data_IF_077780028505
#
_entry.id   IF_077780028505
#
_cell.length_a   1.000
_cell.length_b   1.000
_cell.length_c   1.000
_cell.angle_alpha   90.00
_cell.angle_beta   90.00
_cell.angle_gamma   90.00
#
_symmetry.space_group_name_H-M   'P 1'
#
loop_
_entity.id
_entity.type
_entity.pdbx_description
1 polymer ?
#
# COMPACT_ATOMS: atom_id res chain seq x y z
N UNK A 1 -14.25 -20.01 -18.56
CA UNK A 1 -13.02 -20.37 -19.38
C UNK A 1 -11.75 -20.20 -18.75
N UNK A 2 -10.55 -20.47 -18.73
CA UNK A 2 -9.16 -19.51 -18.14
C UNK A 2 -8.25 -19.98 -19.45
N UNK A 3 -6.96 -18.97 -19.52
CA UNK A 3 -6.27 -18.75 -20.34
C UNK A 3 -5.61 -19.76 -20.24
N UNK A 4 -5.36 -21.14 -21.33
CA UNK A 4 -4.65 -22.14 -21.00
C UNK A 4 -3.13 -22.42 -21.19
N UNK A 5 -2.47 -21.63 -21.45
CA UNK A 5 -1.14 -22.21 -21.36
C UNK A 5 -0.56 -21.95 -20.33
N UNK A 6 0.33 -22.68 -19.76
CA UNK A 6 0.85 -23.55 -18.80
C UNK A 6 2.00 -21.95 -18.01
N UNK A 7 2.81 -21.09 -18.77
CA UNK A 7 3.44 -19.92 -19.01
C UNK A 7 2.80 -18.90 -17.77
N UNK A 8 1.39 -18.83 -18.61
CA UNK A 8 0.41 -17.96 -17.73
C UNK A 8 -0.40 -18.66 -16.43
N UNK A 9 -0.71 -19.32 -16.53
CA UNK A 9 -1.50 -20.33 -15.04
C UNK A 9 0.00 -20.04 -14.22
N UNK A 10 1.04 -20.57 -14.43
CA UNK A 10 2.41 -20.27 -13.54
C UNK A 10 3.00 -18.76 -12.96
N UNK A 11 2.76 -18.07 -14.07
CA UNK A 11 3.21 -16.99 -13.73
C UNK A 11 3.20 -16.21 -12.18
N UNK A 12 4.58 -15.84 -11.67
CA UNK A 12 4.70 -15.58 -10.40
C UNK A 12 3.92 -14.42 -9.92
N UNK A 13 3.40 -13.68 -10.87
CA UNK A 13 2.11 -12.47 -10.35
C UNK A 13 1.00 -13.19 -9.37
N UNK A 14 0.55 -14.65 -9.38
CA UNK A 14 -0.37 -14.71 -9.02
C UNK A 14 0.19 -15.34 -7.35
N UNK A 15 1.35 -16.05 -7.13
CA UNK A 15 1.95 -16.10 -5.51
C UNK A 15 1.72 -14.29 -5.01
N UNK A 16 2.71 -13.65 -5.50
CA UNK A 16 3.22 -12.38 -5.51
C UNK A 16 2.03 -11.67 -5.13
N UNK A 17 0.80 -11.76 -5.36
CA UNK A 17 -0.45 -11.20 -5.06
C UNK A 17 -1.30 -11.64 -4.21
N UNK A 18 -1.33 -13.10 -3.83
CA UNK A 18 -1.72 -13.41 -2.35
C UNK A 18 -0.73 -13.01 -1.85
N UNK A 19 0.52 -13.10 -1.52
CA UNK A 19 1.91 -12.65 -0.60
C UNK A 19 1.06 -11.42 -0.51
N UNK A 20 0.98 -10.47 -0.98
CA UNK A 20 0.89 -9.00 -0.63
C UNK A 20 -0.31 -8.76 0.04
N UNK A 21 -1.37 -9.23 -0.65
CA UNK A 21 -3.01 -9.82 0.12
C UNK A 21 -3.05 -10.57 1.54
N UNK A 22 -2.03 -11.28 1.62
CA UNK A 22 -1.89 -11.80 3.16
C UNK A 22 -1.29 -10.65 4.22
N UNK A 23 -0.05 -10.17 3.63
CA UNK A 23 0.35 -8.98 4.59
C UNK A 23 -0.43 -7.77 4.56
N UNK A 24 -1.25 -7.09 3.82
CA UNK A 24 -2.19 -6.24 4.20
C UNK A 24 -3.34 -6.73 5.29
N UNK A 25 -3.71 -8.06 5.04
CA UNK A 25 -4.20 -8.45 5.69
C UNK A 25 -3.95 -8.72 7.53
N UNK A 26 -2.68 -9.33 7.71
CA UNK A 26 -2.01 -9.36 9.24
C UNK A 26 -1.75 -7.99 9.31
N UNK A 27 -1.56 -6.62 8.07
CA UNK A 27 -0.94 -5.81 9.17
C UNK A 27 -1.96 -4.69 9.24
N UNK A 28 -3.56 -5.05 8.71
CA UNK A 28 -4.78 -4.68 9.41
C UNK A 28 -4.83 -4.84 10.87
N UNK A 29 -4.88 -6.36 10.71
CA UNK A 29 -4.86 -7.02 12.29
C UNK A 29 -4.20 -6.48 13.63
N UNK A 30 -3.28 -6.21 12.71
CA UNK A 30 -1.38 -5.95 13.81
C UNK A 30 -1.78 -4.31 13.86
N UNK A 31 -2.22 -3.73 13.56
CA UNK A 31 -2.58 -2.37 13.71
C UNK A 31 -3.75 -1.51 14.22
N UNK A 32 -5.01 -2.33 14.72
CA UNK A 32 -6.06 -2.46 14.90
C UNK A 32 -6.26 -1.40 16.37
N UNK A 33 -5.49 -2.14 17.52
CA UNK A 33 -5.45 -1.03 18.53
C UNK A 33 -5.07 0.10 18.61
N UNK A 34 -3.99 0.48 17.86
CA UNK A 34 -3.76 1.82 17.86
C UNK A 34 -4.29 2.79 17.10
N UNK A 35 -5.43 3.93 18.40
CA UNK A 35 -6.21 4.37 17.56
C UNK A 35 -5.60 5.81 16.97
N UNK A 36 -6.67 6.16 16.07
CA UNK A 36 -6.48 6.97 14.93
C UNK A 36 -6.88 8.09 15.79
N UNK A 37 -5.81 9.76 16.01
CA UNK A 37 -5.57 10.13 16.59
C UNK A 37 -6.08 11.52 15.30
N UNK A 38 -6.92 12.46 16.17
CA UNK A 38 -7.92 13.34 15.76
C UNK A 38 -9.20 13.27 14.66
N UNK A 39 -9.91 11.73 15.02
CA UNK A 39 -10.77 11.35 14.99
C UNK A 39 -11.99 10.84 15.84
N UNK A 40 -12.81 10.58 15.61
CA UNK A 40 -13.58 10.25 16.32
C UNK A 40 -14.14 8.69 16.17
N UNK A 41 -13.42 8.10 15.67
CA UNK A 41 -13.35 6.43 15.39
C UNK A 41 -12.71 5.92 16.57
N UNK A 42 -13.75 4.32 17.09
CA UNK A 42 -12.74 4.03 18.27
C UNK A 42 -11.92 2.71 17.48
N UNK A 43 -12.12 2.34 16.85
CA UNK A 43 -10.41 1.81 16.10
C UNK A 43 -9.64 2.58 15.26
N UNK A 44 -8.51 1.60 14.94
CA UNK A 44 -7.64 2.30 13.95
C UNK A 44 -8.25 2.64 12.59
N UNK A 45 -8.39 3.72 11.81
CA UNK A 45 -9.27 3.82 10.99
C UNK A 45 -8.32 3.33 9.43
N UNK A 46 -6.77 2.73 9.63
CA UNK A 46 -6.08 1.98 9.00
C UNK A 46 -6.77 0.56 8.83
N UNK A 47 -6.47 0.05 9.84
CA UNK A 47 -7.28 -1.35 9.69
C UNK A 47 -8.21 -1.72 8.46
N UNK A 48 -9.59 -0.83 8.22
CA UNK A 48 -10.34 -1.12 6.96
C UNK A 48 -9.75 -0.72 5.86
N UNK A 49 -8.92 0.16 5.86
CA UNK A 49 -7.77 0.63 4.83
C UNK A 49 -7.46 -0.30 4.18
N UNK A 50 -6.31 -0.83 5.10
CA UNK A 50 -5.25 -2.16 4.47
C UNK A 50 -6.34 -3.57 4.52
N UNK A 51 -7.59 -3.86 4.91
CA UNK A 51 -8.49 -5.03 4.94
C UNK A 51 -8.81 -4.34 3.30
N UNK A 52 -8.90 -3.43 3.19
CA UNK A 52 -9.68 -3.13 1.72
C UNK A 52 -8.53 -3.29 0.47
N UNK A 53 -7.52 -2.84 0.99
CA UNK A 53 -6.27 -2.80 0.34
C UNK A 53 -6.02 -4.40 -0.47
N UNK A 54 -5.67 -5.60 0.93
CA UNK A 54 -5.73 -6.93 0.34
C UNK A 54 -7.05 -7.63 -0.33
N UNK A 55 -8.16 -7.12 -0.43
CA UNK A 55 -9.39 -7.73 -1.11
C UNK A 55 -9.52 -7.19 -2.51
N UNK A 56 -8.59 -5.56 -2.50
CA UNK A 56 -8.29 -5.61 -3.72
C UNK A 56 -7.41 -6.11 -4.56
N UNK A 57 -5.58 -6.34 -3.67
CA UNK A 57 -4.78 -7.13 -4.71
C UNK A 57 -5.57 -9.06 -4.98
N UNK A 58 -6.59 -9.16 -3.95
CA UNK A 58 -7.17 -10.66 -4.27
C UNK A 58 -7.95 -10.71 -5.24
N UNK A 59 -8.95 -9.48 -5.57
CA UNK A 59 -9.46 -8.77 -6.69
C UNK A 59 -9.18 -9.09 -7.97
N UNK A 60 -7.89 -7.87 -7.93
CA UNK A 60 -6.58 -8.24 -9.06
C UNK A 60 -6.38 -9.63 -9.82
N UNK A 61 -6.07 -10.68 -8.66
CA UNK A 61 -5.54 -12.13 -8.78
C UNK A 61 -6.56 -13.03 -9.23
N UNK A 62 -8.07 -12.65 -8.94
CA UNK A 62 -9.12 -13.06 -9.51
C UNK A 62 -9.38 -13.02 -11.20
N UNK A 63 -9.20 -11.85 -11.27
CA UNK A 63 -9.71 -11.55 -12.23
C UNK A 63 -8.65 -11.74 -13.52
N UNK A 64 -7.03 -11.78 -12.91
CA UNK A 64 -6.11 -12.75 -13.92
C UNK A 64 -6.29 -13.91 -14.18
N UNK A 65 -6.89 -14.57 -13.08
CA UNK A 65 -6.86 -16.16 -13.16
C UNK A 65 -8.85 -16.54 -14.34
N UNK A 66 -9.55 -15.37 -14.49
CA UNK A 66 -10.15 -14.97 -15.50
C UNK A 66 -9.45 -14.64 -17.03
N UNK A 67 -8.37 -14.25 -17.27
CA UNK A 67 -7.95 -14.06 -17.91
C UNK A 67 -8.36 -12.28 -18.63
N UNK A 68 -9.06 -11.40 -17.55
CA UNK A 68 -9.30 -10.44 -17.53
C UNK A 68 -8.51 -9.24 -17.46
N UNK A 69 -7.14 -9.35 -18.04
CA UNK A 69 -6.02 -8.26 -17.75
C UNK A 69 -6.29 -6.73 -17.63
N UNK A 70 -7.20 -6.25 -18.61
CA UNK A 70 -7.73 -4.78 -18.46
C UNK A 70 -8.34 -4.21 -17.65
N UNK A 71 -9.76 -5.07 -17.25
CA UNK A 71 -9.73 -5.10 -15.72
C UNK A 71 -9.30 -5.19 -14.62
N UNK A 72 -8.22 -5.87 -14.59
CA UNK A 72 -6.68 -6.24 -13.43
C UNK A 72 -6.10 -4.75 -13.42
N UNK A 73 -5.68 -4.46 -14.41
CA UNK A 73 -5.41 -3.17 -14.75
C UNK A 73 -6.29 -1.74 -13.85
N UNK A 74 -7.65 -1.72 -14.55
CA UNK A 74 -8.33 -1.10 -13.73
C UNK A 74 -8.46 -0.67 -12.51
N UNK A 75 -8.68 -2.02 -11.76
CA UNK A 75 -8.00 -2.28 -10.18
C UNK A 75 -6.41 -1.75 -10.10
N UNK A 76 -5.83 -1.97 -10.60
CA UNK A 76 -4.53 -1.72 -9.96
C UNK A 76 -4.00 0.04 -9.97
N UNK A 77 -4.98 0.70 -11.47
CA UNK A 77 -5.48 2.15 -11.11
C UNK A 77 -6.20 3.01 -9.61
N UNK A 78 -7.25 1.91 -9.51
CA UNK A 78 -8.14 1.73 -8.12
C UNK A 78 -7.28 2.01 -6.50
N UNK A 79 -6.09 0.83 -6.58
CA UNK A 79 -5.12 0.27 -5.86
C UNK A 79 -4.23 1.78 -6.12
N UNK A 80 -3.63 1.70 -6.72
CA UNK A 80 -2.87 2.87 -6.54
C UNK A 80 -3.44 4.23 -5.91
N UNK A 81 -4.70 4.96 -6.22
CA UNK A 81 -5.44 5.78 -5.16
C UNK A 81 -5.55 5.19 -4.07
N UNK A 82 -6.01 4.68 -3.65
CA UNK A 82 -5.79 4.26 -1.96
C UNK A 82 -4.58 4.15 -1.25
N UNK A 83 -3.46 3.48 -1.71
CA UNK A 83 -2.27 4.04 -1.78
C UNK A 83 -2.02 5.44 -0.83
N UNK A 84 -2.10 5.88 -2.27
CA UNK A 84 -1.79 7.63 -2.12
C UNK A 84 -2.95 7.89 -1.27
N UNK A 85 -4.31 8.02 -1.26
CA UNK A 85 -4.84 8.50 0.00
C UNK A 85 -5.04 7.98 1.57
N UNK A 86 -4.39 6.86 1.99
CA UNK A 86 -3.78 6.53 2.65
C UNK A 86 -2.52 7.37 3.60
N UNK A 87 -1.34 7.29 2.87
CA UNK A 87 -0.65 8.57 2.80
C UNK A 87 -1.23 9.77 2.94
N UNK A 88 -1.81 10.00 2.15
CA UNK A 88 -2.45 11.49 2.75
C UNK A 88 -3.22 11.76 3.92
N UNK A 89 -4.11 10.66 3.98
CA UNK A 89 -4.77 10.84 5.45
C UNK A 89 -3.89 10.98 6.68
N UNK A 90 -2.98 10.13 6.71
CA UNK A 90 -1.80 9.91 7.75
C UNK A 90 -1.21 10.84 7.95
N UNK A 91 -1.08 11.51 6.71
CA UNK A 91 0.20 12.43 7.10
C UNK A 91 -0.96 13.87 7.45
N UNK A 92 -1.92 14.13 7.26
CA UNK A 92 -2.85 15.54 7.05
C UNK A 92 -3.08 15.08 8.53
N UNK A 93 -3.53 13.60 9.20
CA UNK A 93 -3.61 13.96 10.62
C UNK A 93 -2.82 14.35 11.41
N UNK A 94 -1.43 13.87 10.98
CA UNK A 94 -0.43 13.92 12.00
C UNK A 94 -0.19 15.80 11.65
N UNK A 95 -0.22 16.31 10.81
CA UNK A 95 0.09 17.79 10.58
C UNK A 95 -1.32 18.89 11.36
N UNK A 96 -2.34 18.23 11.45
CA UNK A 96 -3.59 18.79 11.73
C UNK A 96 -4.42 18.98 13.27
N UNK A 97 -3.76 17.50 13.54
CA UNK A 97 -4.02 17.03 15.05
C UNK A 97 -3.67 17.61 16.09
N UNK A 98 -4.13 18.66 16.91
CA UNK A 98 -2.77 19.25 18.14
C UNK A 98 -4.36 19.14 18.91
N UNK A 99 -3.78 19.34 20.55
CA UNK A 99 -4.93 20.22 21.49
C UNK A 99 -5.86 21.04 21.34
N UNK A 100 -5.64 21.66 20.63
CA UNK A 100 -6.83 22.85 20.01
C UNK A 100 -7.63 22.34 18.98
N UNK A 101 -7.26 21.32 18.04
CA UNK A 101 -7.60 20.46 16.95
C UNK A 101 -8.01 19.20 17.28
N UNK A 102 -8.60 18.80 18.21
CA UNK A 102 -8.42 18.05 18.46
C UNK A 102 -9.36 16.61 17.87
N UNK A 103 -10.52 16.85 16.82
CA UNK A 103 -10.99 16.50 15.48
C UNK A 103 -10.71 17.59 14.52
N UNK A 104 -10.06 16.55 13.66
CA UNK A 104 -9.40 17.10 12.38
C UNK A 104 -10.83 16.74 11.15
N UNK A 105 -11.51 18.08 11.50
CA UNK A 105 -13.10 17.77 10.56
C UNK A 105 -12.89 17.46 9.38
N UNK A 106 -11.85 17.75 8.14
CA UNK A 106 -11.94 17.06 6.93
C UNK A 106 -11.71 15.79 7.05
N UNK A 107 -11.03 15.23 7.89
CA UNK A 107 -10.76 13.58 7.97
C UNK A 107 -12.20 13.09 8.54
N UNK A 108 -12.69 13.87 9.91
CA UNK A 108 -14.20 13.09 10.56
C UNK A 108 -15.30 13.42 9.13
N UNK A 109 -14.90 14.18 8.05
CA UNK A 109 -16.09 14.34 7.27
C UNK A 109 -16.28 13.06 6.34
N UNK A 110 -15.15 13.42 5.66
CA UNK A 110 -14.61 12.35 5.28
C UNK A 110 -15.29 10.67 5.74
N UNK A 111 -14.90 10.35 7.15
CA UNK A 111 -15.43 9.37 7.56
C UNK A 111 -17.02 9.03 7.77
N UNK A 112 -17.11 10.17 7.65
CA UNK A 112 -19.07 10.64 7.90
C UNK A 112 -19.84 10.70 6.77
N UNK A 113 -18.85 10.29 5.67
CA UNK A 113 -19.23 10.22 4.16
C UNK A 113 -20.27 11.71 3.67
N UNK A 114 -19.72 12.70 4.54
CA UNK A 114 -20.40 14.29 4.42
C UNK A 114 -19.36 15.29 3.27
N UNK A 115 -18.59 14.87 3.42
CA UNK A 115 -16.88 15.20 2.80
C UNK A 115 -16.73 14.48 1.71
N UNK A 116 -15.82 14.89 0.39
CA UNK A 116 -14.98 13.74 -0.41
C UNK A 116 -13.48 14.01 -0.11
N UNK A 117 -12.86 13.66 0.21
CA UNK A 117 -11.72 13.62 0.19
C UNK A 117 -11.02 14.82 -1.33
N UNK A 118 -10.01 15.07 -1.34
CA UNK A 118 -9.43 16.21 -2.53
C UNK A 118 -9.08 14.91 -3.51
N UNK A 119 -8.77 15.34 -4.80
CA UNK A 119 -8.32 14.48 -5.92
C UNK A 119 -6.81 14.65 -5.75
N UNK A 120 -6.22 13.33 -6.45
CA UNK A 120 -5.21 12.40 -6.58
C UNK A 120 -4.31 13.99 -6.40
N UNK A 121 -4.13 14.57 -7.61
CA UNK A 121 -3.26 15.65 -7.84
C UNK A 121 -3.21 16.36 -6.52
N UNK A 122 -4.47 16.94 -5.41
CA UNK A 122 -4.01 17.96 -3.89
C UNK A 122 -3.68 16.71 -3.36
N UNK A 123 -3.98 15.42 -3.53
CA UNK A 123 -2.66 14.65 -2.37
C UNK A 123 -1.26 14.91 -2.57
N UNK A 124 -1.14 14.24 -3.42
CA UNK A 124 0.44 14.61 -4.36
C UNK A 124 1.29 15.67 -3.92
N UNK A 125 0.26 16.61 -4.00
CA UNK A 125 0.61 18.33 -4.18
C UNK A 125 1.39 18.42 -2.56
N UNK A 126 0.24 17.98 -1.54
CA UNK A 126 0.33 17.88 -0.22
C UNK A 126 1.52 17.48 -0.07
N UNK A 127 1.56 15.73 0.08
CA UNK A 127 2.70 14.85 0.18
C UNK A 127 4.18 15.22 -0.13
N UNK A 128 4.12 15.96 -1.57
CA UNK A 128 5.43 16.34 -1.83
C UNK A 128 6.01 17.49 -1.41
N UNK A 129 5.21 18.37 -0.50
CA UNK A 129 5.98 19.97 -0.12
C UNK A 129 5.48 19.19 0.94
N UNK A 130 5.52 18.43 2.04
CA UNK A 130 5.19 17.97 3.60
C UNK A 130 6.59 18.43 3.62
N UNK A 131 7.01 18.94 4.79
CA UNK A 131 8.53 18.97 5.69
C UNK A 131 8.95 17.11 5.69
N UNK A 132 7.82 16.46 6.81
CA UNK A 132 8.16 15.13 7.10
C UNK A 132 8.32 13.73 5.59
N UNK A 133 7.64 14.35 4.56
CA UNK A 133 8.22 13.63 3.37
C UNK A 133 8.86 13.78 1.99
N UNK A 134 8.68 15.14 1.70
CA UNK A 134 9.50 15.68 0.62
C UNK A 134 10.89 15.22 0.28
N UNK A 135 11.57 14.79 1.41
CA UNK A 135 12.92 14.06 0.88
C UNK A 135 12.54 12.59 0.57
N UNK A 136 12.03 11.61 0.98
CA UNK A 136 11.20 10.33 0.72
C UNK A 136 10.39 10.73 -0.58
N UNK A 137 9.47 11.97 -0.97
CA UNK A 137 8.92 11.91 -2.32
C UNK A 137 10.08 12.36 -3.48
N UNK A 138 10.90 12.97 -2.93
CA UNK A 138 12.51 13.53 -3.91
C UNK A 138 13.05 11.73 -4.15
N UNK A 139 13.60 11.06 -3.40
CA UNK A 139 13.90 9.60 -3.32
C UNK A 139 13.69 8.70 -4.05
N UNK A 140 11.91 8.36 -3.90
CA UNK A 140 11.06 7.89 -4.60
C UNK A 140 10.80 8.24 -5.85
N UNK A 141 10.91 9.28 -6.17
CA UNK A 141 10.49 9.84 -7.96
C UNK A 141 11.64 10.31 -8.27
N UNK A 142 12.75 10.42 -8.25
CA UNK A 142 13.67 10.13 -8.90
C UNK A 142 13.95 9.91 -10.30
N UNK A 143 13.25 8.99 -10.80
CA UNK A 143 12.58 8.59 -11.89
C UNK A 143 11.19 8.36 -12.45
N UNK A 144 10.66 8.29 -13.50
CA UNK A 144 9.33 8.63 -14.02
C UNK A 144 8.52 6.97 -13.60
N UNK A 145 9.00 6.47 -13.20
CA UNK A 145 8.44 5.48 -12.95
C UNK A 145 6.68 5.04 -12.34
N UNK A 146 6.39 6.26 -11.49
CA UNK A 146 5.22 5.99 -10.81
C UNK A 146 4.24 6.47 -11.59
N UNK A 147 4.64 7.59 -12.86
CA UNK A 147 3.88 8.25 -13.45
C UNK A 147 4.03 7.56 -14.55
N UNK A 148 4.68 6.52 -15.50
CA UNK A 148 4.43 5.30 -16.27
C UNK A 148 3.51 4.21 -15.21
N UNK A 149 3.78 3.86 -14.42
CA UNK A 149 2.92 3.18 -13.71
C UNK A 149 1.30 3.53 -13.73
N UNK A 150 1.26 4.96 -13.61
CA UNK A 150 -0.03 5.54 -13.53
C UNK A 150 -0.67 5.52 -14.77
N UNK A 151 0.09 5.89 -15.88
CA UNK A 151 -0.68 6.14 -17.16
C UNK A 151 -0.99 4.88 -17.97
N UNK A 152 0.12 3.61 -17.59
CA UNK A 152 -0.37 2.57 -18.50
C UNK A 152 -1.54 2.16 -17.58
N UNK A 153 -1.81 1.78 -16.33
CA UNK A 153 -3.27 1.78 -15.57
C UNK A 153 -4.43 2.85 -16.30
N UNK A 154 -3.85 3.80 -16.37
CA UNK A 154 -4.96 5.08 -16.99
C UNK A 154 -5.34 4.36 -18.69
N UNK A 155 -4.17 4.27 -19.46
CA UNK A 155 -4.66 3.68 -20.80
C UNK A 155 -5.75 2.55 -20.74
N UNK A 156 -5.39 1.74 -19.87
CA UNK A 156 -6.39 0.30 -19.64
C UNK A 156 -7.88 0.82 -19.20
N UNK A 157 -7.54 1.62 -18.37
CA UNK A 157 -9.10 1.88 -17.28
C UNK A 157 -10.08 2.37 -18.57
N UNK A 158 -9.48 3.46 -19.47
CA UNK A 158 -10.21 4.37 -20.52
C UNK A 158 -10.55 3.61 -21.73
N UNK A 159 -9.83 2.61 -22.25
CA UNK A 159 -9.72 1.78 -23.33
C UNK A 159 -8.90 2.45 -24.44
N UNK A 160 -7.72 3.46 -23.98
CA UNK A 160 -7.15 3.99 -25.05
C UNK A 160 -6.10 3.62 -26.02
N UNK A 161 -6.51 2.37 -26.18
CA UNK A 161 -6.22 1.52 -27.40
C UNK A 161 -6.59 0.25 -27.39
N UNK A 162 -7.17 0.01 -28.54
CA UNK A 162 -7.84 -0.95 -29.25
C UNK A 162 -7.36 -2.86 -28.64
N UNK A 163 -5.70 -2.60 -28.62
CA UNK A 163 -5.20 -3.70 -27.32
C UNK A 163 -5.70 -3.98 -25.95
N UNK A 164 -5.82 -3.07 -25.88
CA UNK A 164 -6.67 -3.09 -24.17
C UNK A 164 -7.64 -3.82 -24.40
N UNK A 165 -9.06 -3.23 -25.25
CA UNK A 165 -10.10 -3.91 -25.14
C UNK A 165 -9.58 -5.43 -25.82
N UNK A 166 -9.31 -5.89 -26.68
CA UNK A 166 -8.36 -7.20 -26.25
C UNK A 166 -7.99 -8.25 -25.27
N UNK A 167 -7.43 -6.96 -24.60
CA UNK A 167 -6.79 -7.80 -23.28
C UNK A 167 -7.32 -8.61 -21.77
N UNK A 168 -9.38 -8.20 -22.65
CA UNK A 168 -10.18 -8.47 -21.62
C UNK A 168 -11.11 -8.97 -22.29
N UNK A 169 -10.40 -9.99 -23.45
CA UNK A 169 -11.13 -11.26 -24.22
C UNK A 169 -10.35 -12.37 -24.12
N UNK A 170 -10.79 -13.45 -23.28
CA UNK A 170 -9.86 -14.38 -22.53
C UNK A 170 -9.79 -15.49 -23.75
N UNK A 171 -10.89 -15.26 -24.99
CA UNK A 171 -10.81 -15.99 -26.17
C UNK A 171 -9.57 -16.21 -27.47
N UNK A 172 -9.09 -14.78 -27.21
CA UNK A 172 -8.41 -14.02 -28.03
C UNK A 172 -6.72 -14.14 -28.40
N UNK A 173 -6.36 -15.15 -28.57
CA UNK A 173 -5.02 -15.27 -28.41
C UNK A 173 -4.12 -13.81 -28.18
N UNK A 174 -3.31 -13.88 -28.15
CA UNK A 174 -2.91 -12.64 -27.47
C UNK A 174 -1.07 -12.70 -26.82
N UNK A 175 -0.11 -12.85 -27.83
CA UNK A 175 1.40 -12.87 -27.76
C UNK A 175 1.76 -12.18 -26.97
N UNK A 176 1.54 -10.96 -26.06
CA UNK A 176 1.74 -9.96 -25.18
C UNK A 176 1.14 -10.57 -23.80
N UNK A 177 0.85 -11.25 -23.21
CA UNK A 177 -0.16 -11.33 -22.35
C UNK A 177 0.98 -11.64 -21.31
N UNK A 178 2.02 -12.09 -21.51
CA UNK A 178 3.23 -12.42 -20.35
C UNK A 178 3.93 -11.09 -19.80
N UNK A 179 3.90 -10.67 -21.01
CA UNK A 179 4.66 -9.27 -21.13
C UNK A 179 3.67 -8.02 -19.96
N UNK A 180 2.48 -8.09 -19.98
CA UNK A 180 1.08 -7.51 -19.39
C UNK A 180 1.13 -7.87 -18.04
N UNK A 181 1.56 -9.40 -17.79
CA UNK A 181 1.63 -9.63 -16.51
C UNK A 181 2.98 -9.60 -15.79
N UNK A 182 4.21 -9.47 -16.72
CA UNK A 182 5.42 -8.73 -15.88
C UNK A 182 5.15 -7.50 -15.59
N UNK A 183 4.44 -6.51 -16.58
CA UNK A 183 4.53 -5.13 -15.93
C UNK A 183 3.80 -4.93 -14.96
N UNK A 184 2.83 -5.86 -14.75
CA UNK A 184 1.42 -5.64 -13.70
C UNK A 184 2.24 -5.86 -12.58
N UNK A 185 2.79 -6.87 -12.92
CA UNK A 185 3.83 -7.83 -11.41
C UNK A 185 4.98 -6.19 -10.65
N UNK A 186 5.63 -5.81 -11.66
CA UNK A 186 6.36 -4.42 -11.54
C UNK A 186 5.78 -3.74 -10.85
N UNK A 187 4.68 -3.01 -11.51
CA UNK A 187 3.92 -2.32 -10.99
C UNK A 187 3.63 -2.06 -9.54
N UNK A 188 2.91 -3.61 -8.93
CA UNK A 188 2.46 -3.88 -7.87
C UNK A 188 3.47 -4.18 -7.00
N UNK A 189 4.84 -4.37 -7.13
CA UNK A 189 6.06 -4.38 -6.49
C UNK A 189 6.06 -3.01 -5.66
N UNK A 190 6.01 -2.13 -7.09
CA UNK A 190 6.93 -0.81 -6.83
C UNK A 190 5.74 0.19 -6.08
N UNK A 191 4.48 -0.15 -6.18
CA UNK A 191 3.25 0.28 -5.28
C UNK A 191 3.42 -0.03 -3.80
N UNK A 192 3.64 -1.33 -3.83
CA UNK A 192 3.56 -1.41 -2.08
C UNK A 192 4.71 -1.08 -1.58
N UNK A 193 5.80 -1.08 -2.31
CA UNK A 193 7.35 -0.73 -1.92
C UNK A 193 7.00 0.76 -1.52
N UNK A 194 6.11 1.77 -2.49
CA UNK A 194 5.99 3.61 -2.22
C UNK A 194 4.89 3.61 -1.10
N UNK A 195 3.91 2.76 -1.10
CA UNK A 195 3.15 2.54 0.14
C UNK A 195 3.63 2.73 1.45
N UNK A 196 4.77 1.16 2.30
CA UNK A 196 5.47 0.91 3.25
C UNK A 196 6.43 1.89 3.54
N UNK A 197 7.15 2.31 2.67
CA UNK A 197 7.94 3.77 2.68
C UNK A 197 7.40 4.76 3.51
N UNK A 198 6.17 5.33 2.77
CA UNK A 198 5.44 6.34 3.37
C UNK A 198 5.16 6.02 5.45
N UNK A 199 4.73 4.93 5.14
CA UNK A 199 3.77 4.41 6.47
C UNK A 199 4.71 4.02 7.74
N UNK A 200 5.67 3.58 7.21
CA UNK A 200 6.94 3.11 8.35
C UNK A 200 7.79 4.32 8.68
N UNK A 201 7.37 6.02 7.88
CA UNK A 201 7.85 6.71 8.25
C UNK A 201 7.57 7.36 8.83
N UNK A 202 5.90 7.63 8.34
CA UNK A 202 4.63 8.30 9.25
C UNK A 202 4.22 7.97 10.53
N UNK A 203 3.96 6.51 10.63
CA UNK A 203 3.46 5.67 11.98
C UNK A 203 4.42 4.57 12.04
N UNK A 204 5.75 4.86 12.75
CA UNK A 204 6.39 3.87 12.83
C UNK A 204 6.22 2.98 13.97
N UNK A 205 5.34 3.12 14.54
CA UNK A 205 4.19 2.25 15.53
C UNK A 205 3.71 1.40 15.02
N UNK A 206 3.45 1.00 14.14
CA UNK A 206 2.84 0.19 13.12
C UNK A 206 3.51 -0.99 12.99
N UNK A 207 4.85 -0.53 13.19
CA UNK A 207 5.63 -1.59 12.85
C UNK A 207 6.43 -2.87 13.82
N UNK A 208 5.49 -2.56 15.52
CA UNK A 208 6.08 -3.13 16.47
C UNK A 208 5.37 -4.30 17.10
N UNK A 209 5.96 -5.13 17.49
CA UNK A 209 5.92 -6.64 17.87
C UNK A 209 4.44 -6.79 18.37
N UNK A 210 4.06 -7.34 18.51
CA UNK A 210 3.01 -7.95 19.48
C UNK A 210 3.81 -8.31 20.84
N UNK A 211 5.13 -8.81 21.10
CA UNK A 211 5.65 -8.94 22.20
C UNK A 211 5.46 -8.36 23.39
N UNK A 212 5.23 -6.90 23.73
CA UNK A 212 5.09 -6.18 24.75
C UNK A 212 3.43 -6.35 25.08
N UNK A 213 2.36 -6.52 24.45
CA UNK A 213 1.05 -6.36 24.51
C UNK A 213 1.28 -8.36 24.91
N UNK A 214 1.74 -9.11 24.70
CA UNK A 214 2.03 -10.71 24.81
C UNK A 214 2.06 -10.90 26.44
N UNK A 215 3.42 -10.18 26.61
CA UNK A 215 3.75 -10.18 28.54
C UNK A 215 2.73 -9.59 28.98
N UNK A 216 2.19 -8.22 28.50
CA UNK A 216 1.09 -7.76 29.90
C UNK A 216 -0.61 -9.05 29.69
N UNK A 217 -0.81 -9.47 28.72
CA UNK A 217 -1.88 -10.11 28.89
C UNK A 217 -1.12 -11.42 29.76
N UNK A 218 -0.51 -11.81 29.64
CA UNK A 218 0.29 -13.03 30.24
C UNK A 218 0.93 -12.70 31.71
N UNK A 219 0.57 -11.33 32.41
CA UNK A 219 0.90 -10.78 33.52
C UNK A 219 2.58 -10.75 33.51
N UNK A 220 2.91 -11.41 32.37
CA UNK A 220 4.99 -10.85 32.74
C UNK A 220 5.28 -9.50 32.25
N UNK A 221 6.37 -9.61 32.68
CA UNK A 221 7.22 -8.03 32.34
C UNK A 221 8.15 -7.99 31.17
N UNK A 222 7.55 -7.01 30.56
CA UNK A 222 8.24 -7.00 29.13
C UNK A 222 9.36 -6.52 28.74
N UNK A 223 10.31 -7.32 28.49
CA UNK A 223 11.76 -7.39 27.49
C UNK A 223 12.18 -5.43 27.64
N UNK A 224 13.74 -4.73 28.26
CA UNK A 224 13.46 -3.44 27.63
C UNK A 224 13.62 -3.49 25.96
N UNK A 225 12.80 -2.33 25.74
CA UNK A 225 13.46 -2.34 24.55
C UNK A 225 12.04 -2.35 23.67
N UNK A 226 10.89 -3.47 24.05
CA UNK A 226 10.02 -4.05 23.37
C UNK A 226 9.42 -3.35 22.89
N UNK A 227 9.06 -1.83 23.22
CA UNK A 227 8.04 -0.65 22.60
C UNK A 227 8.99 -0.87 20.90
N UNK A 228 10.29 -0.91 20.42
CA UNK A 228 10.74 -0.89 19.54
C UNK A 228 11.08 -2.06 18.20
N UNK A 229 10.75 -3.16 18.67
CA UNK A 229 10.65 -4.53 18.25
C UNK A 229 10.23 -4.50 17.11
N UNK A 230 10.32 -5.07 15.91
CA UNK A 230 9.90 -4.82 15.03
C UNK A 230 9.06 -6.48 14.87
N UNK A 231 7.80 -6.60 14.38
CA UNK A 231 6.90 -7.44 14.30
C UNK A 231 7.74 -8.28 12.61
N UNK A 232 7.87 -9.79 12.98
CA UNK A 232 8.50 -10.67 11.72
C UNK A 232 8.19 -10.56 10.59
N UNK A 233 6.71 -10.29 10.44
CA UNK A 233 6.24 -10.25 8.73
C UNK A 233 6.26 -8.69 8.79
N UNK A 234 6.86 -7.72 9.53
CA UNK A 234 6.60 -6.40 8.65
C UNK A 234 8.31 -6.29 8.21
N UNK A 235 9.53 -7.22 9.26
CA UNK A 235 11.04 -7.13 9.41
C UNK A 235 11.10 -8.04 7.97
N UNK A 236 10.19 -9.04 7.63
CA UNK A 236 10.71 -10.04 6.16
C UNK A 236 9.88 -9.31 4.99
N UNK A 237 8.92 -8.48 5.13
CA UNK A 237 8.31 -7.62 3.75
C UNK A 237 9.22 -6.39 3.71
N UNK A 238 9.98 -5.83 4.82
CA UNK A 238 10.81 -5.10 4.83
C UNK A 238 12.65 -4.99 4.11
N UNK A 239 12.84 -6.50 4.62
CA UNK A 239 13.98 -7.08 4.09
C UNK A 239 13.68 -7.61 2.71
N UNK A 240 12.57 -8.12 2.50
CA UNK A 240 12.68 -8.90 0.83
C UNK A 240 12.08 -7.46 -0.25
N UNK A 241 11.62 -6.65 0.00
CA UNK A 241 10.93 -5.75 -0.98
C UNK A 241 11.63 -4.31 -0.76
N UNK A 242 11.58 -3.82 0.55
CA UNK A 242 12.32 -2.19 0.79
C UNK A 242 13.80 -2.52 0.51
N UNK A 243 14.72 -3.14 1.61
CA UNK A 243 15.78 -3.23 1.29
C UNK A 243 16.63 -3.71 0.53
N UNK A 244 16.01 -4.81 -0.41
CA UNK A 244 16.11 -5.66 -1.55
C UNK A 244 16.13 -4.54 -2.41
N UNK A 245 15.17 -3.76 -2.93
CA UNK A 245 15.08 -3.21 -4.66
C UNK A 245 15.66 -1.84 -4.12
N UNK A 246 15.58 -1.12 -2.75
CA UNK A 246 15.55 0.17 -2.67
C UNK A 246 16.55 0.42 -1.45
N UNK A 247 17.82 0.13 -1.15
CA UNK A 247 18.15 0.14 0.03
C UNK A 247 18.50 1.44 0.65
N UNK A 248 18.41 2.53 -0.25
CA UNK A 248 19.01 3.62 -0.23
C UNK A 248 17.83 4.60 0.69
N UNK A 249 16.56 4.05 0.63
CA UNK A 249 15.07 3.95 1.08
C UNK A 249 15.56 3.48 2.43
N UNK A 250 15.51 2.05 1.88
CA UNK A 250 15.72 1.50 4.00
C UNK A 250 16.30 2.13 4.73
N UNK A 251 18.03 2.39 3.82
CA UNK A 251 18.84 3.39 5.41
C UNK A 251 17.97 4.85 5.78
N UNK A 252 16.95 5.43 4.69
CA UNK A 252 16.34 6.36 5.15
C UNK A 252 15.56 6.17 6.04
N UNK A 253 14.69 5.17 6.19
CA UNK A 253 13.90 4.39 7.05
C UNK A 253 14.36 4.42 8.39
N UNK A 254 15.60 3.78 8.24
CA UNK A 254 15.82 3.38 9.47
C UNK A 254 16.59 4.79 10.44
N UNK A 255 17.32 5.75 9.63
CA UNK A 255 17.42 6.54 10.30
C UNK A 255 16.59 7.94 11.04
N UNK A 256 15.59 7.86 10.39
CA UNK A 256 14.20 8.33 10.58
C UNK A 256 13.24 8.10 11.09
N UNK A 257 13.38 6.92 11.76
CA UNK A 257 12.35 5.61 12.42
C UNK A 257 12.90 5.45 13.55
N UNK A 258 12.60 5.02 14.94
CA UNK A 258 12.87 5.15 16.31
C UNK A 258 12.83 3.33 16.38
N UNK A 259 12.00 2.39 15.33
CA UNK A 259 11.86 1.07 15.74
C UNK A 259 12.70 0.59 15.02
N UNK A 260 13.53 -1.17 15.40
CA UNK A 260 14.73 -1.80 15.07
C UNK A 260 14.25 -2.02 13.73
N UNK A 261 14.56 -1.95 12.72
CA UNK A 261 14.55 -2.73 11.53
C UNK A 261 16.43 -3.05 11.06
N UNK A 262 15.95 -4.09 10.78
CA UNK A 262 17.55 -4.77 10.51
C UNK A 262 18.10 -4.71 8.99
#
# INVERSE_FOLDING_TARGET
MHVNSKEYQEHSIFEQLEKYSSFYDSFSISIMSFMTLGTKAVLNIDTRVYASMAGSLDSIRLLLQLGRINDAFALQRKFYDSLLMNVYVNLYLDDHHSLKNFIVEKIQNWLQGTEQLPDSRTMINYIKNSPRTSELYLMLHKDKRYIHIRDRANDNTHYNFFRNVMLNDNKVYNEKRIEYLNAMQSDINQLVLMHLSYIFLLNPHYMVSSEQMDCFDLGLEPPENAQYLVANFIQQIFDELVKKYRPDIAEYIKKNSCMLLD
#
